data_IF_440706376241
#
_entry.id   IF_440706376241
#
_cell.length_a   1.000
_cell.length_b   1.000
_cell.length_c   1.000
_cell.angle_alpha   90.00
_cell.angle_beta   90.00
_cell.angle_gamma   90.00
#
_symmetry.space_group_name_H-M   'P 1'
#
loop_
_entity.id
_entity.type
_entity.pdbx_description
1 polymer ?
#
# COMPACT_ATOMS: atom_id res chain seq x y z
N UNK A 1 -3.82 -16.59 15.20
CA UNK A 1 -3.66 -17.26 14.01
C UNK A 1 -2.91 -18.39 13.76
N UNK A 2 -3.27 -19.79 13.44
CA UNK A 2 -1.95 -20.60 12.40
C UNK A 2 -1.84 -20.44 11.76
N UNK A 3 -0.80 -21.25 10.93
CA UNK A 3 0.14 -20.63 9.44
C UNK A 3 -0.94 -21.03 8.61
N UNK A 4 -1.34 -22.01 8.56
CA UNK A 4 -2.74 -22.28 7.81
C UNK A 4 -3.59 -20.94 7.63
N UNK A 5 -4.23 -20.69 8.90
CA UNK A 5 -5.25 -19.52 9.06
C UNK A 5 -4.56 -18.11 7.92
N UNK A 6 -3.03 -18.15 8.16
CA UNK A 6 -2.41 -17.14 7.54
C UNK A 6 -2.22 -17.37 6.03
N UNK A 7 -1.97 -18.82 5.42
CA UNK A 7 -1.31 -18.55 4.41
C UNK A 7 -3.09 -18.60 3.77
N UNK A 8 -4.34 -18.78 4.14
CA UNK A 8 -5.66 -18.35 3.37
C UNK A 8 -5.90 -17.02 3.64
N UNK A 9 -5.12 -16.20 4.02
CA UNK A 9 -5.54 -15.08 3.93
C UNK A 9 -5.23 -13.80 2.84
N UNK A 10 -6.74 -13.35 2.23
CA UNK A 10 -5.90 -12.67 0.70
C UNK A 10 -4.99 -11.60 0.64
N UNK A 11 -4.09 -11.50 0.03
CA UNK A 11 -3.18 -10.90 -0.06
C UNK A 11 -3.75 -9.63 -0.40
N UNK A 12 -4.58 -8.85 0.43
CA UNK A 12 -5.05 -7.77 -0.12
C UNK A 12 -4.46 -6.76 1.01
N UNK A 13 -4.31 -5.44 0.90
CA UNK A 13 -3.48 -4.41 1.65
C UNK A 13 -3.33 -3.45 0.78
N UNK A 14 -2.99 -3.40 -0.80
CA UNK A 14 -2.92 -2.44 -1.98
C UNK A 14 -4.23 -1.68 -2.28
N UNK A 15 -4.27 0.09 -1.99
CA UNK A 15 -5.21 0.35 -3.04
C UNK A 15 -5.42 -0.45 -4.35
N UNK A 16 -6.66 -0.13 -4.94
CA UNK A 16 -8.14 -0.25 -4.05
C UNK A 16 -8.63 -1.39 -4.08
N UNK A 17 -9.10 -1.06 -2.71
CA UNK A 17 -9.86 -2.24 -2.73
C UNK A 17 -11.46 -1.76 -2.50
N UNK A 18 -12.41 -2.33 -3.34
CA UNK A 18 -14.29 -2.63 -3.50
C UNK A 18 -14.45 -3.08 -2.24
N UNK A 19 -15.42 -2.80 -1.31
CA UNK A 19 -16.34 -3.34 -0.42
C UNK A 19 -17.59 -2.69 -0.43
N UNK A 20 -18.32 -3.87 0.04
CA UNK A 20 -20.29 -3.67 0.24
C UNK A 20 -20.03 -2.97 1.50
N UNK A 21 -21.00 -2.25 1.29
CA UNK A 21 -21.01 -1.61 2.83
C UNK A 21 -21.58 -2.35 4.27
N UNK A 22 -22.09 -3.27 3.78
CA UNK A 22 -22.41 -4.43 5.28
C UNK A 22 -21.23 -5.22 5.52
N UNK A 23 -20.49 -5.41 4.61
CA UNK A 23 -19.01 -6.31 4.71
C UNK A 23 -17.71 -4.84 5.91
N UNK A 24 -18.06 -3.78 5.26
CA UNK A 24 -17.30 -2.84 5.92
C UNK A 24 -17.66 -2.84 7.38
N UNK A 25 -19.06 -2.56 7.35
CA UNK A 25 -19.85 -2.40 9.09
C UNK A 25 -19.27 -3.68 9.20
N UNK A 26 -19.21 -5.03 9.37
CA UNK A 26 -18.82 -6.36 9.73
C UNK A 26 -16.92 -5.98 10.13
N UNK A 27 -16.12 -5.29 9.12
CA UNK A 27 -14.86 -5.19 9.16
C UNK A 27 -14.45 -4.59 10.12
N UNK A 28 -15.25 -3.33 9.85
CA UNK A 28 -14.71 -2.05 10.84
C UNK A 28 -13.90 -2.02 12.41
N UNK A 29 -14.93 -2.24 12.95
CA UNK A 29 -14.94 -2.62 14.75
C UNK A 29 -13.55 -3.50 15.01
N UNK A 30 -13.47 -4.86 13.71
CA UNK A 30 -12.53 -5.40 14.26
C UNK A 30 -10.94 -5.05 13.88
N UNK A 31 -11.69 -4.26 12.24
CA UNK A 31 -10.17 -3.29 12.24
C UNK A 31 -9.32 -2.26 13.14
N UNK A 32 -10.29 -1.20 13.70
CA UNK A 32 -10.16 -0.63 14.59
C UNK A 32 -8.88 -1.43 16.10
N UNK A 33 -9.56 -2.38 16.30
CA UNK A 33 -8.89 -3.68 17.68
C UNK A 33 -7.85 -4.25 17.11
N UNK A 34 -7.74 -4.60 15.93
CA UNK A 34 -6.52 -5.27 15.23
C UNK A 34 -5.57 -4.36 15.18
N UNK A 35 -5.82 -3.19 14.66
CA UNK A 35 -5.26 -2.25 14.49
C UNK A 35 -4.27 -1.85 15.94
N UNK A 36 -5.38 -1.13 17.12
CA UNK A 36 -4.59 -1.03 17.85
C UNK A 36 -3.58 -1.83 18.45
N UNK A 37 -4.22 -3.27 18.74
CA UNK A 37 -2.74 -4.11 18.92
C UNK A 37 -1.87 -3.68 18.10
N UNK A 38 -1.83 -4.07 17.19
CA UNK A 38 -0.80 -4.26 16.28
C UNK A 38 0.39 -2.61 16.48
N UNK A 39 -0.34 -1.65 16.52
CA UNK A 39 -0.10 -0.48 17.20
C UNK A 39 0.99 -0.41 18.61
N UNK A 40 0.16 -1.46 19.26
CA UNK A 40 0.73 -1.29 21.21
C UNK A 40 1.91 -1.94 20.72
N UNK A 41 2.09 -2.87 19.74
CA UNK A 41 3.09 -3.78 19.81
C UNK A 41 4.21 -3.23 19.29
N UNK A 42 5.10 -3.12 20.17
CA UNK A 42 6.58 -2.77 19.99
C UNK A 42 7.45 -2.68 18.52
N UNK A 43 7.37 -4.40 18.58
CA UNK A 43 8.20 -4.84 17.57
C UNK A 43 7.44 -4.66 16.06
N UNK A 44 6.53 -5.00 15.78
CA UNK A 44 5.41 -4.77 14.81
C UNK A 44 5.43 -3.14 14.39
N UNK A 45 4.95 -2.61 15.55
CA UNK A 45 5.23 -1.04 15.21
C UNK A 45 6.40 -0.16 14.72
N UNK A 46 7.43 -0.60 15.38
CA UNK A 46 8.85 -0.75 14.39
C UNK A 46 9.06 -1.38 13.33
N UNK A 47 8.13 -2.14 12.94
CA UNK A 47 8.29 -3.08 11.54
C UNK A 47 7.45 -2.37 10.81
N UNK A 48 6.43 -1.85 10.91
CA UNK A 48 5.40 -1.48 9.85
C UNK A 48 5.04 -0.61 9.52
N UNK A 49 5.24 0.31 11.04
CA UNK A 49 4.71 1.85 10.78
C UNK A 49 3.95 1.97 10.44
N UNK A 50 3.60 3.14 9.44
CA UNK A 50 2.38 3.89 8.99
C UNK A 50 1.44 2.85 8.35
N UNK A 51 2.16 1.68 7.84
CA UNK A 51 1.75 0.67 6.68
C UNK A 51 0.42 -0.10 7.49
N UNK A 52 0.80 -0.22 8.97
CA UNK A 52 -0.05 -1.23 9.66
C UNK A 52 -1.30 -1.53 9.73
N UNK A 53 -1.47 -0.23 9.33
CA UNK A 53 -3.50 -0.05 9.20
C UNK A 53 -3.56 -0.72 8.14
N UNK A 54 -3.03 -1.17 7.00
CA UNK A 54 -3.24 -1.63 5.64
C UNK A 54 -3.55 -3.21 5.87
N UNK A 55 -2.03 -3.89 6.77
CA UNK A 55 -2.43 -5.39 7.47
C UNK A 55 -3.36 -5.18 8.66
N UNK A 56 -3.60 -4.31 9.30
CA UNK A 56 -4.95 -4.47 10.18
C UNK A 56 -5.71 -4.73 9.52
N UNK A 57 -6.47 -4.18 8.32
CA UNK A 57 -7.48 -4.87 7.27
C UNK A 57 -7.30 -6.19 7.19
N UNK A 58 -6.41 -6.46 6.59
CA UNK A 58 -6.53 -7.67 6.12
C UNK A 58 -6.43 -8.91 7.15
N UNK A 59 -6.01 -8.24 8.42
CA UNK A 59 -6.18 -9.86 9.82
C UNK A 59 -7.64 -9.17 9.96
N UNK A 60 -8.31 -7.91 10.34
CA UNK A 60 -9.65 -8.14 10.52
C UNK A 60 -10.77 -8.52 9.58
N UNK A 61 -10.60 -8.54 7.93
CA UNK A 61 -11.54 -9.44 7.01
C UNK A 61 -10.91 -10.38 7.07
N UNK A 62 -10.24 -11.36 7.09
CA UNK A 62 -10.24 -12.78 7.80
C UNK A 62 -10.63 -13.31 8.62
N UNK A 63 -10.91 -12.20 10.08
CA UNK A 63 -11.57 -12.56 11.22
C UNK A 63 -12.92 -12.16 10.85
N UNK A 64 -13.34 -11.31 10.24
CA UNK A 64 -14.61 -11.19 9.99
C UNK A 64 -15.59 -12.37 8.64
N UNK A 65 -14.23 -12.83 8.29
CA UNK A 65 -14.76 -13.96 7.34
C UNK A 65 -15.05 -13.25 6.04
N UNK A 66 -15.09 -12.09 5.46
CA UNK A 66 -14.87 -11.26 4.17
C UNK A 66 -13.71 -12.00 3.67
N UNK A 67 -14.30 -12.63 2.26
CA UNK A 67 -13.46 -12.69 1.13
C UNK A 67 -13.22 -11.44 -0.15
N UNK A 68 -11.99 -11.53 -0.49
CA UNK A 68 -12.51 -10.78 -1.65
C UNK A 68 -11.44 -11.27 -2.88
N UNK A 69 -12.24 -10.54 -4.37
CA UNK A 69 -12.25 -11.17 -5.37
C UNK A 69 -10.62 -10.36 -5.92
N UNK A 70 -9.71 -11.25 -6.12
CA UNK A 70 -8.46 -10.31 -6.39
C UNK A 70 -8.01 -10.34 -7.89
N UNK A 71 -7.68 -9.15 -8.64
CA UNK A 71 -7.43 -8.65 -9.43
C UNK A 71 -6.17 -8.15 -9.76
N UNK A 72 -4.38 -9.26 -10.08
CA UNK A 72 -3.61 -8.60 -9.60
C UNK A 72 -3.44 -7.36 -10.35
N UNK A 73 -3.97 -7.40 -11.88
CA UNK A 73 -3.69 -6.84 -13.10
C UNK A 73 -4.79 -5.36 -12.62
N UNK A 74 -5.08 -5.00 -11.95
CA UNK A 74 -5.55 -3.83 -11.63
C UNK A 74 -5.02 -2.79 -11.95
N UNK A 75 -3.85 -2.91 -11.14
CA UNK A 75 -2.57 -1.73 -10.94
C UNK A 75 -1.61 -1.87 -10.78
N UNK A 76 -0.49 -1.23 -11.28
CA UNK A 76 0.92 -1.11 -10.64
C UNK A 76 1.58 -0.17 -9.73
N UNK A 77 2.42 -0.70 -9.10
CA UNK A 77 2.67 0.05 -7.77
C UNK A 77 4.38 0.11 -8.20
N UNK A 78 4.86 1.25 -8.95
CA UNK A 78 6.04 1.53 -8.84
C UNK A 78 6.27 2.33 -7.79
N UNK A 79 8.17 2.32 -7.46
CA UNK A 79 9.06 1.69 -7.93
C UNK A 79 9.13 -0.10 -7.96
N UNK A 80 7.93 -0.73 -7.60
CA UNK A 80 8.19 -2.05 -6.90
C UNK A 80 7.40 -2.98 -8.01
N UNK A 81 6.62 -2.59 -8.57
CA UNK A 81 6.42 -3.48 -9.82
C UNK A 81 7.29 -2.50 -11.16
N UNK A 82 8.00 -3.08 -11.68
CA UNK A 82 9.25 -2.93 -12.38
C UNK A 82 8.59 -2.73 -14.24
N UNK A 83 7.70 -3.05 -14.71
CA UNK A 83 7.15 -3.25 -15.81
C UNK A 83 5.93 -2.91 -15.82
N UNK A 84 5.11 -1.81 -16.99
CA UNK A 84 3.81 -1.33 -16.77
C UNK A 84 2.91 -2.64 -17.20
N UNK A 85 2.79 -3.54 -17.60
CA UNK A 85 2.63 -4.62 -17.48
C UNK A 85 0.89 -4.42 -18.65
N UNK A 86 -0.42 -5.30 -18.13
CA UNK A 86 -1.63 -4.70 -18.80
C UNK A 86 -1.92 -4.15 -17.51
N UNK A 87 -1.91 -3.05 -16.67
CA UNK A 87 -2.16 -2.52 -15.66
C UNK A 87 -3.30 -1.82 -16.20
N UNK A 88 -4.58 -1.36 -15.37
CA UNK A 88 -5.14 -0.16 -15.66
C UNK A 88 -5.29 1.25 -14.99
N UNK A 89 -4.81 1.01 -13.54
CA UNK A 89 -4.39 2.31 -12.76
C UNK A 89 -2.72 2.15 -12.61
N UNK A 90 -2.20 3.21 -12.47
CA UNK A 90 -0.93 3.64 -12.05
C UNK A 90 -1.11 4.18 -10.91
N UNK A 91 -0.42 3.40 -9.62
CA UNK A 91 -0.93 4.39 -8.29
C UNK A 91 0.78 4.65 -7.82
N UNK A 92 0.76 5.74 -7.37
CA UNK A 92 1.93 6.54 -6.83
C UNK A 92 1.95 6.56 -5.53
N UNK A 93 2.66 5.72 -4.62
CA UNK A 93 1.99 5.53 -3.57
C UNK A 93 3.64 5.95 -2.31
N UNK A 94 4.57 5.49 -3.15
CA UNK A 94 5.88 5.74 -2.56
C UNK A 94 6.65 6.77 -3.73
N UNK A 95 7.30 8.04 -3.06
CA UNK A 95 8.18 8.94 -3.94
C UNK A 95 9.48 8.04 -4.72
N UNK A 96 9.72 8.60 -5.85
CA UNK A 96 10.57 7.60 -6.79
C UNK A 96 11.64 8.83 -6.28
N UNK A 97 12.11 8.55 -5.54
CA UNK A 97 13.96 9.41 -5.36
C UNK A 97 15.01 8.66 -6.13
N UNK A 98 15.82 9.17 -6.69
CA UNK A 98 17.19 8.56 -7.30
C UNK A 98 18.47 9.64 -6.96
N UNK A 99 19.37 9.03 -6.55
CA UNK A 99 20.78 9.67 -6.61
C UNK A 99 21.04 10.05 -8.36
N UNK A 100 22.09 10.55 -8.17
CA UNK A 100 22.68 11.24 -9.39
C UNK A 100 23.35 9.84 -10.20
N UNK A 101 23.27 8.53 -9.75
CA UNK A 101 23.75 7.78 -10.68
C UNK A 101 22.61 6.50 -11.22
N UNK A 102 21.48 7.11 -10.93
CA UNK A 102 20.15 6.35 -11.00
C UNK A 102 19.56 5.45 -9.81
N UNK A 103 20.39 5.32 -8.62
CA UNK A 103 20.44 4.13 -7.96
C UNK A 103 19.22 5.30 -6.70
N UNK A 104 17.97 4.04 -6.50
CA UNK A 104 17.00 4.17 -5.79
C UNK A 104 16.83 4.93 -4.36
N UNK A 105 16.50 5.90 -4.06
CA UNK A 105 16.81 5.92 -2.52
C UNK A 105 15.80 6.47 -1.60
N UNK A 106 14.80 5.30 -1.17
CA UNK A 106 13.47 5.32 -0.83
C UNK A 106 13.53 6.30 0.42
N UNK A 107 12.69 7.19 0.89
CA UNK A 107 12.61 7.81 2.31
C UNK A 107 13.63 8.95 1.87
N UNK A 108 14.65 9.28 0.60
CA UNK A 108 15.45 10.17 1.37
C UNK A 108 15.02 11.26 0.06
N UNK A 109 15.42 12.56 0.26
CA UNK A 109 15.44 13.34 -1.46
C UNK A 109 16.57 12.76 -2.26
N UNK A 110 16.61 12.41 -3.77
CA UNK A 110 17.64 12.45 -4.57
C UNK A 110 17.89 13.62 -5.30
N UNK A 111 18.81 13.04 -6.17
CA UNK A 111 19.06 14.21 -7.38
C UNK A 111 18.22 14.40 -8.28
N UNK A 112 17.26 13.54 -8.62
CA UNK A 112 15.60 13.54 -8.92
C UNK A 112 14.60 12.88 -8.07
N UNK A 113 13.51 13.20 -8.39
CA UNK A 113 12.53 12.75 -7.39
C UNK A 113 11.22 13.14 -8.20
N UNK A 114 10.17 12.31 -7.53
CA UNK A 114 9.09 11.99 -8.33
C UNK A 114 7.88 11.75 -7.54
N UNK A 115 7.39 12.39 -6.98
CA UNK A 115 6.59 12.43 -5.36
C UNK A 115 5.43 13.25 -5.52
N UNK A 116 4.24 12.23 -5.57
CA UNK A 116 2.94 12.85 -5.76
C UNK A 116 2.75 14.46 -4.05
N UNK A 117 3.51 14.67 -2.79
CA UNK A 117 3.75 15.23 -2.11
C UNK A 117 4.50 16.56 -2.24
N UNK A 118 4.91 16.51 -3.47
CA UNK A 118 5.78 17.31 -4.28
C UNK A 118 4.69 18.40 -5.01
N UNK A 119 3.70 17.99 -5.29
CA UNK A 119 2.93 18.20 -6.21
C UNK A 119 1.17 19.03 -5.01
N UNK A 120 1.30 18.88 -4.18
CA UNK A 120 -0.16 19.08 -3.29
C UNK A 120 -0.56 20.13 -3.46
N UNK A 121 -0.32 21.02 -3.78
CA UNK A 121 -0.55 22.46 -4.92
C UNK A 121 -1.39 22.59 -5.83
N UNK A 122 -1.04 21.40 -6.64
CA UNK A 122 -1.55 21.41 -7.76
C UNK A 122 -1.33 20.50 -9.06
N UNK A 123 -1.19 19.92 -10.43
CA UNK A 123 -0.70 19.06 -10.94
C UNK A 123 0.41 19.46 -11.30
N UNK A 124 1.16 17.94 -11.78
CA UNK A 124 2.78 18.33 -12.02
C UNK A 124 3.00 18.38 -13.18
N UNK A 125 4.12 19.03 -13.39
CA UNK A 125 4.34 19.96 -15.20
C UNK A 125 3.98 18.75 -15.97
N UNK A 126 3.71 19.15 -17.25
CA UNK A 126 3.77 18.47 -18.31
C UNK A 126 4.93 17.42 -18.87
N UNK A 127 5.99 18.10 -18.74
CA UNK A 127 6.80 17.97 -19.03
C UNK A 127 8.44 17.96 -17.98
N UNK A 128 8.40 16.70 -16.75
CA UNK A 128 8.86 16.60 -15.85
C UNK A 128 10.65 15.81 -16.62
N UNK A 129 11.44 16.46 -16.05
CA UNK A 129 12.75 15.59 -16.61
C UNK A 129 12.58 13.97 -16.25
N UNK A 130 13.35 13.17 -17.31
CA UNK A 130 13.42 12.02 -17.05
C UNK A 130 14.53 11.65 -15.89
N UNK A 131 13.93 10.54 -15.02
CA UNK A 131 15.32 9.94 -13.97
C UNK A 131 16.06 9.23 -14.62
N UNK A 132 17.58 9.69 -13.61
CA UNK A 132 19.12 9.53 -14.04
C UNK A 132 19.37 8.01 -14.45
#
# INVERSE_FOLDING_TARGET
MTDRQIEDMDPIGSSPVFIHKEDLRRVAPIWHDVTLKIKQDREADKAWGWVLEMYGYTIASKIAGVRHDLRPALMAQPPWDKGLGEFFILHFTYGMDYDENGAFTPGKMGAWRFDKRSFMAGIPPKNLDPPP
#
